data_IF_660528528914
#
_entry.id   IF_660528528914
#
_cell.length_a   1.000
_cell.length_b   1.000
_cell.length_c   1.000
_cell.angle_alpha   90.00
_cell.angle_beta   90.00
_cell.angle_gamma   90.00
#
_symmetry.space_group_name_H-M   'P 1'
#
loop_
_entity.id
_entity.type
_entity.pdbx_description
1 polymer ?
#
# COMPACT_ATOMS: atom_id res chain seq x y z
N UNK A 1 -38.84 -2.23 15.80
CA UNK A 1 -39.30 -0.95 16.87
C UNK A 1 -37.57 -0.79 17.77
N UNK A 2 -36.89 0.33 17.13
CA UNK A 2 -36.27 1.18 17.67
C UNK A 2 -35.82 2.72 17.72
N UNK A 3 -36.46 3.98 18.85
CA UNK A 3 -36.42 4.95 18.58
C UNK A 3 -35.40 5.64 18.94
N UNK A 4 -34.88 6.15 17.97
CA UNK A 4 -33.64 7.05 18.55
C UNK A 4 -34.37 8.03 19.30
N UNK A 5 -33.92 7.67 20.69
CA UNK A 5 -33.84 9.05 21.53
C UNK A 5 -32.76 9.99 21.72
N UNK A 6 -33.14 11.34 20.86
CA UNK A 6 -32.52 12.71 21.12
C UNK A 6 -31.94 12.88 22.53
N UNK A 7 -30.48 13.17 22.85
CA UNK A 7 -30.26 13.85 24.26
C UNK A 7 -28.84 13.04 24.45
N UNK A 8 -27.75 13.37 24.01
CA UNK A 8 -26.99 13.52 24.63
C UNK A 8 -25.99 14.41 24.46
N UNK A 9 -25.72 15.73 25.27
CA UNK A 9 -24.91 16.63 25.46
C UNK A 9 -23.78 15.91 25.11
N UNK A 10 -22.70 17.09 24.32
CA UNK A 10 -21.42 16.57 23.56
C UNK A 10 -20.33 16.53 24.56
N UNK A 11 -20.21 15.78 25.36
CA UNK A 11 -18.95 15.79 26.13
C UNK A 11 -18.01 15.13 25.61
N UNK A 12 -16.57 15.59 25.73
CA UNK A 12 -15.66 15.27 25.35
C UNK A 12 -15.31 13.93 24.57
N UNK A 13 -14.86 12.75 23.32
CA UNK A 13 -14.74 12.12 23.47
C UNK A 13 -13.78 11.27 24.45
N UNK A 14 -14.31 10.17 24.70
CA UNK A 14 -13.82 9.60 25.89
C UNK A 14 -12.77 8.58 24.93
N UNK A 15 -11.28 8.46 25.94
CA UNK A 15 -10.49 8.23 25.40
C UNK A 15 -10.55 6.42 25.30
N UNK A 16 -10.45 6.38 23.85
CA UNK A 16 -10.56 4.69 23.56
C UNK A 16 -9.83 3.68 24.26
N UNK A 17 -10.29 2.86 25.35
CA UNK A 17 -9.72 1.78 26.10
C UNK A 17 -8.84 0.74 25.08
N UNK A 18 -7.65 0.35 25.52
CA UNK A 18 -7.29 -0.59 24.72
C UNK A 18 -7.78 -1.89 24.19
N UNK A 19 -8.93 -2.03 25.58
CA UNK A 19 -10.04 -2.84 25.33
C UNK A 19 -10.76 -2.93 24.01
N UNK A 20 -11.34 -1.86 23.88
CA UNK A 20 -11.57 -1.07 22.54
C UNK A 20 -11.03 -1.20 21.05
N UNK A 21 -9.48 -0.95 21.33
CA UNK A 21 -9.02 -1.09 20.16
C UNK A 21 -8.77 -2.66 19.84
N UNK A 22 -8.64 -3.63 20.85
CA UNK A 22 -8.22 -4.82 20.63
C UNK A 22 -10.12 -5.72 20.02
N UNK A 23 -11.41 -5.23 20.89
CA UNK A 23 -12.47 -5.42 19.99
C UNK A 23 -12.76 -4.93 18.90
N UNK A 24 -12.45 -3.53 18.43
CA UNK A 24 -12.34 -3.44 16.97
C UNK A 24 -11.27 -4.26 16.00
N UNK A 25 -10.46 -4.46 16.40
CA UNK A 25 -9.03 -5.34 15.38
C UNK A 25 -10.11 -6.52 15.11
N UNK A 26 -10.42 -7.19 16.70
CA UNK A 26 -11.03 -8.75 16.63
C UNK A 26 -12.29 -8.35 15.47
N UNK A 27 -13.20 -7.26 15.83
CA UNK A 27 -14.04 -7.03 14.58
C UNK A 27 -13.50 -7.35 12.93
N UNK A 28 -12.58 -6.46 13.24
CA UNK A 28 -11.95 -6.33 11.58
C UNK A 28 -11.33 -7.37 10.92
N UNK A 29 -10.91 -8.47 12.03
CA UNK A 29 -10.60 -9.55 11.61
C UNK A 29 -11.26 -10.37 11.08
N UNK A 30 -12.86 -10.45 11.56
CA UNK A 30 -13.96 -11.09 11.17
C UNK A 30 -14.32 -11.18 10.05
N UNK A 31 -14.38 -9.09 9.72
CA UNK A 31 -14.78 -8.87 8.61
C UNK A 31 -14.09 -8.87 7.30
N UNK A 32 -12.66 -9.06 7.71
CA UNK A 32 -11.75 -9.08 6.09
C UNK A 32 -11.28 -10.57 6.23
N UNK A 33 -12.53 -11.21 7.03
CA UNK A 33 -12.64 -12.78 6.47
C UNK A 33 -13.37 -13.15 5.45
N UNK A 34 -14.70 -12.45 5.63
CA UNK A 34 -15.34 -12.68 4.08
C UNK A 34 -14.96 -11.62 3.26
N UNK A 35 -14.07 -10.30 3.73
CA UNK A 35 -13.65 -9.83 2.69
C UNK A 35 -11.94 -9.30 2.40
N UNK A 36 -11.51 -10.65 1.96
CA UNK A 36 -9.82 -10.64 1.57
C UNK A 36 -9.30 -9.81 1.17
N UNK A 37 -9.94 -8.77 -0.01
CA UNK A 37 -9.05 -8.03 -0.23
C UNK A 37 -8.65 -6.75 0.86
N UNK A 38 -9.58 -6.40 2.08
CA UNK A 38 -9.23 -5.79 2.77
C UNK A 38 -8.15 -5.94 3.58
N UNK A 39 -7.31 -7.36 3.38
CA UNK A 39 -6.23 -7.91 4.30
C UNK A 39 -5.05 -7.58 4.35
N UNK A 40 -4.50 -6.74 3.15
CA UNK A 40 -3.14 -6.19 3.44
C UNK A 40 -3.20 -5.17 3.89
N UNK A 41 -4.41 -4.25 4.54
CA UNK A 41 -4.72 -3.08 5.40
C UNK A 41 -4.47 -3.27 6.61
N UNK A 42 -5.15 -4.78 7.28
CA UNK A 42 -4.73 -5.31 8.57
C UNK A 42 -3.13 -4.95 9.40
N UNK A 43 -2.01 -4.67 8.12
CA UNK A 43 -0.74 -4.39 8.74
C UNK A 43 -0.90 -3.30 9.69
N UNK A 44 -1.37 -2.14 9.03
CA UNK A 44 -1.90 -0.93 9.79
C UNK A 44 -2.48 -0.95 10.59
N UNK A 45 -3.66 -1.96 10.92
CA UNK A 45 -4.58 -1.83 12.09
C UNK A 45 -3.48 -2.31 12.99
N UNK A 46 -2.88 -3.68 12.74
CA UNK A 46 -1.58 -4.51 14.12
C UNK A 46 -0.46 -4.04 13.92
N UNK A 47 -0.01 -2.94 12.99
CA UNK A 47 0.97 -1.79 13.80
C UNK A 47 0.50 -1.16 14.41
N UNK A 48 -0.91 -0.47 13.73
CA UNK A 48 -1.70 0.26 15.47
C UNK A 48 -1.70 -0.61 16.94
N UNK A 49 -1.99 -1.91 16.80
CA UNK A 49 -2.34 -2.32 17.61
C UNK A 49 -1.16 -3.02 18.66
N UNK A 50 0.06 -3.29 17.92
CA UNK A 50 1.10 -3.67 18.49
C UNK A 50 2.01 -2.58 19.12
N UNK A 51 1.82 -1.11 18.26
CA UNK A 51 1.88 0.11 18.72
C UNK A 51 0.79 1.34 18.69
N UNK A 52 0.52 0.88 20.12
CA UNK A 52 -0.82 1.67 20.11
C UNK A 52 -0.47 3.36 19.66
N UNK A 53 -0.98 3.47 18.43
CA UNK A 53 -0.84 4.79 17.73
C UNK A 53 -1.60 5.64 18.30
N UNK A 54 -2.03 5.85 19.38
CA UNK A 54 -1.89 7.23 20.34
C UNK A 54 -0.58 7.15 20.25
N UNK A 55 0.19 8.09 18.70
CA UNK A 55 1.61 8.82 19.25
C UNK A 55 1.69 9.94 20.31
N UNK A 56 1.25 9.34 21.67
CA UNK A 56 1.89 9.97 22.40
C UNK A 56 3.17 10.62 22.29
N UNK A 57 3.38 11.49 21.71
CA UNK A 57 4.95 12.37 21.85
C UNK A 57 4.73 12.99 22.76
N UNK A 58 5.68 12.72 23.91
CA UNK A 58 5.87 13.59 25.25
C UNK A 58 7.12 14.94 25.22
N UNK A 59 6.23 15.97 24.69
CA UNK A 59 7.36 16.59 24.36
C UNK A 59 6.99 17.72 25.45
N UNK A 60 8.43 17.90 25.40
CA UNK A 60 9.07 19.53 26.70
C UNK A 60 8.69 20.59 25.69
N UNK A 61 8.92 21.55 26.93
CA UNK A 61 8.93 23.01 25.96
C UNK A 61 9.14 23.55 24.48
N UNK A 62 10.30 23.13 24.37
CA UNK A 62 11.54 23.67 23.11
C UNK A 62 10.85 22.33 22.11
N UNK A 63 10.48 21.15 22.22
CA UNK A 63 9.76 20.52 21.34
C UNK A 63 8.71 21.05 20.90
N UNK A 64 7.83 21.38 21.79
CA UNK A 64 6.30 21.80 21.27
C UNK A 64 6.50 23.57 20.89
N UNK A 65 7.70 24.44 21.11
CA UNK A 65 7.74 25.03 20.39
C UNK A 65 7.73 25.27 19.12
N UNK A 66 9.15 24.42 18.68
CA UNK A 66 9.31 23.66 17.55
C UNK A 66 7.62 23.23 16.85
N UNK A 67 7.23 22.64 17.75
CA UNK A 67 6.18 21.66 16.26
C UNK A 67 5.13 22.83 16.31
N UNK A 68 4.79 24.17 16.96
CA UNK A 68 3.99 25.18 16.97
C UNK A 68 4.38 26.16 15.74
N UNK A 69 5.95 26.12 15.55
CA UNK A 69 6.52 27.18 14.65
C UNK A 69 6.32 25.79 13.18
N UNK A 70 6.21 24.81 13.33
CA UNK A 70 6.08 23.87 12.02
C UNK A 70 4.35 23.77 11.59
N UNK A 71 3.18 23.70 12.58
CA UNK A 71 1.88 23.76 11.68
C UNK A 71 1.18 24.79 10.77
N UNK A 72 1.34 24.27 9.95
CA UNK A 72 0.83 25.12 9.02
C UNK A 72 -1.42 25.33 9.35
N UNK A 73 -1.74 26.21 8.35
CA UNK A 73 -3.09 26.35 8.44
C UNK A 73 -4.28 25.41 8.61
N UNK A 74 -3.60 24.29 8.24
CA UNK A 74 -4.32 22.98 8.25
C UNK A 74 -4.06 21.67 9.44
N UNK A 75 -3.62 22.70 10.21
CA UNK A 75 -2.65 21.96 11.34
C UNK A 75 -1.39 20.18 11.35
N UNK A 76 -0.98 20.89 9.84
CA UNK A 76 -0.07 19.86 9.18
C UNK A 76 1.26 20.12 9.35
N UNK A 77 2.10 19.47 9.90
CA UNK A 77 4.11 19.08 10.24
C UNK A 77 4.04 19.78 8.50
N UNK A 78 4.35 21.20 8.49
CA UNK A 78 5.10 21.57 7.14
C UNK A 78 6.07 20.58 6.48
N UNK A 79 7.66 20.66 7.73
CA UNK A 79 8.84 19.63 7.78
C UNK A 79 8.82 19.42 8.81
N UNK A 80 9.86 18.56 8.62
CA UNK A 80 10.26 17.69 9.79
C UNK A 80 10.85 18.57 11.10
N UNK A 81 10.55 17.87 12.63
CA UNK A 81 11.45 18.41 13.36
C UNK A 81 12.78 18.02 13.40
N UNK A 82 13.20 18.67 14.02
CA UNK A 82 14.98 18.62 14.68
C UNK A 82 15.07 18.33 16.46
N UNK A 83 14.08 18.74 17.12
CA UNK A 83 14.44 18.85 18.53
C UNK A 83 12.69 17.26 18.86
N UNK A 84 12.40 16.65 18.06
CA UNK A 84 11.19 15.51 18.22
C UNK A 84 11.43 15.04 16.96
N UNK A 85 10.52 13.29 16.96
CA UNK A 85 10.40 12.66 16.04
C UNK A 85 9.22 12.55 15.34
N UNK A 86 8.62 14.12 15.91
CA UNK A 86 7.86 14.89 15.01
C UNK A 86 7.92 14.86 13.59
N UNK A 87 7.04 14.20 12.56
CA UNK A 87 7.72 13.92 10.66
C UNK A 87 6.36 15.16 10.25
N UNK A 88 7.54 15.40 8.86
CA UNK A 88 6.63 16.37 7.75
C UNK A 88 5.58 15.52 7.30
N UNK A 89 3.88 16.22 7.23
CA UNK A 89 2.87 15.78 6.61
C UNK A 89 1.64 15.71 8.03
N UNK A 90 2.48 14.80 9.41
CA UNK A 90 1.71 14.72 10.81
C UNK A 90 0.34 15.97 11.13
N UNK A 91 -0.56 15.79 11.14
CA UNK A 91 -1.72 16.31 11.09
C UNK A 91 -2.16 16.48 13.49
N UNK A 92 -1.77 17.71 13.65
CA UNK A 92 -2.05 17.69 14.91
C UNK A 92 -3.39 17.97 15.23
N UNK A 93 -4.26 16.80 16.00
CA UNK A 93 -5.44 16.56 16.21
C UNK A 93 -5.86 17.26 17.93
N UNK A 94 -5.30 16.67 18.90
CA UNK A 94 -5.63 17.33 20.17
C UNK A 94 -4.30 17.48 21.13
N UNK A 95 -4.43 18.35 22.08
CA UNK A 95 -3.07 18.59 22.84
C UNK A 95 -3.70 18.57 24.36
N UNK A 96 -3.10 17.86 25.01
CA UNK A 96 -3.50 17.63 26.27
C UNK A 96 -4.83 16.83 26.52
N UNK A 97 -5.62 16.25 25.26
CA UNK A 97 -7.21 16.00 25.38
C UNK A 97 -8.22 17.08 24.52
N UNK A 98 -7.12 18.17 24.46
CA UNK A 98 -8.27 19.14 23.70
C UNK A 98 -7.79 19.57 22.28
N UNK A 99 -9.18 19.60 21.73
CA UNK A 99 -8.67 20.14 19.83
C UNK A 99 -8.00 21.38 20.04
N UNK A 100 -7.08 20.91 19.01
CA UNK A 100 -6.64 22.51 18.78
C UNK A 100 -7.19 22.92 17.91
N UNK A 101 -7.70 24.23 18.31
CA UNK A 101 -9.01 25.20 17.46
C UNK A 101 -7.98 26.28 16.65
N UNK A 102 -7.08 26.70 17.59
CA UNK A 102 -6.17 28.20 17.27
C UNK A 102 -4.65 27.65 17.81
N UNK A 103 -3.38 28.49 17.11
CA UNK A 103 -2.37 28.15 17.98
C UNK A 103 -1.59 28.37 18.93
N UNK A 104 -2.78 29.10 20.05
CA UNK A 104 -2.63 29.44 21.20
C UNK A 104 -2.56 28.15 22.02
N UNK A 105 -3.82 27.68 21.49
CA UNK A 105 -3.81 26.22 22.53
C UNK A 105 -2.74 25.28 22.94
N UNK A 106 -1.62 25.42 21.34
CA UNK A 106 -0.28 24.45 21.19
C UNK A 106 0.20 24.89 22.25
N UNK A 107 0.17 26.53 22.64
CA UNK A 107 1.90 26.78 23.37
C UNK A 107 0.76 27.24 25.07
N UNK A 108 0.02 27.20 25.24
CA UNK A 108 -0.94 27.17 26.72
C UNK A 108 -1.82 25.65 26.83
N UNK A 109 -0.76 24.56 27.03
CA UNK A 109 -1.72 23.04 27.40
C UNK A 109 -1.41 23.43 28.74
N UNK A 110 -2.22 22.46 29.50
CA UNK A 110 -2.15 22.60 30.76
C UNK A 110 -0.70 20.90 31.17
N UNK A 111 0.13 21.40 31.41
CA UNK A 111 1.76 20.87 31.55
C UNK A 111 1.37 19.98 32.60
N UNK A 112 1.82 18.74 32.66
CA UNK A 112 1.61 17.60 33.44
C UNK A 112 3.18 16.99 33.28
N UNK A 113 3.78 17.33 34.46
CA UNK A 113 5.61 16.62 34.51
C UNK A 113 6.61 17.86 33.53
N UNK A 114 5.92 18.68 33.63
CA UNK A 114 6.85 19.39 32.40
C UNK A 114 6.38 19.02 30.90
N UNK A 115 5.49 18.59 30.58
CA UNK A 115 5.25 17.83 29.34
C UNK A 115 4.04 17.96 28.48
N UNK A 116 3.89 17.61 27.08
CA UNK A 116 2.45 17.34 26.60
C UNK A 116 2.74 16.21 25.82
N UNK A 117 1.05 16.29 25.60
CA UNK A 117 0.75 14.71 24.45
C UNK A 117 -0.58 14.95 23.37
N UNK A 118 0.18 14.57 22.44
CA UNK A 118 -0.43 14.17 21.07
C UNK A 118 -1.27 13.19 20.13
N UNK A 119 -2.14 13.60 19.41
CA UNK A 119 -3.29 12.67 18.99
C UNK A 119 -3.33 12.68 16.91
N UNK A 120 -3.63 11.01 16.42
CA UNK A 120 -3.98 11.40 14.99
C UNK A 120 -5.31 10.68 14.76
N UNK A 121 -5.77 10.48 13.09
CA UNK A 121 -6.74 9.80 12.96
C UNK A 121 -7.14 9.75 11.61
N UNK A 122 -5.98 9.61 10.78
CA UNK A 122 -6.36 9.24 9.13
C UNK A 122 -6.67 7.79 8.84
N UNK A 123 -6.26 6.40 9.47
CA UNK A 123 -6.79 4.89 8.95
C UNK A 123 -8.17 4.92 8.84
N UNK A 124 -8.89 5.51 9.69
CA UNK A 124 -9.93 4.56 9.63
C UNK A 124 -11.16 5.04 8.71
N UNK A 125 -10.73 6.45 8.08
CA UNK A 125 -11.67 7.08 6.94
C UNK A 125 -11.13 6.94 5.53
N UNK A 126 -9.75 5.73 5.48
CA UNK A 126 -9.59 5.20 4.23
C UNK A 126 -10.26 3.72 4.06
N UNK A 127 -10.33 3.19 5.45
CA UNK A 127 -11.19 1.92 5.60
C UNK A 127 -12.71 2.40 5.00
N UNK A 128 -13.19 3.80 5.64
CA UNK A 128 -14.53 3.74 5.23
C UNK A 128 -14.66 3.90 3.81
N UNK A 129 -13.51 4.55 2.98
CA UNK A 129 -13.81 4.83 1.71
C UNK A 129 -13.82 3.79 0.87
N UNK A 130 -12.96 3.05 1.71
CA UNK A 130 -12.91 1.66 0.49
C UNK A 130 -14.00 0.73 0.53
N UNK A 131 -15.02 0.80 1.58
CA UNK A 131 -15.72 -0.06 2.25
C UNK A 131 -17.35 0.69 1.39
N UNK A 132 -17.26 2.21 1.82
CA UNK A 132 -18.06 2.96 0.70
C UNK A 132 -18.06 2.83 -0.76
N UNK A 133 -16.58 3.11 -1.48
CA UNK A 133 -16.44 2.70 -2.82
C UNK A 133 -16.51 1.42 -3.45
N UNK A 134 -16.99 0.29 -2.75
CA UNK A 134 -16.98 -1.06 -3.41
C UNK A 134 -18.23 -1.31 -3.96
N UNK A 135 -18.27 -1.71 -5.57
CA UNK A 135 -19.12 -1.85 -6.04
C UNK A 135 -19.11 -3.49 -5.64
N UNK A 136 -20.01 -4.18 -6.48
CA UNK A 136 -21.34 -5.53 -6.06
C UNK A 136 -19.97 -6.39 -5.63
N UNK A 137 -19.95 -6.66 -4.47
CA UNK A 137 -18.86 -8.54 -4.38
C UNK A 137 -19.34 -9.29 -4.93
N UNK A 138 -18.38 -9.66 -6.29
CA UNK A 138 -18.23 -10.82 -6.88
C UNK A 138 -18.29 -12.07 -6.20
N UNK A 139 -19.15 -12.95 -6.07
CA UNK A 139 -19.12 -13.73 -5.25
C UNK A 139 -19.07 -15.56 -6.43
N UNK A 140 -19.03 -15.11 -7.35
CA UNK A 140 -18.98 -16.02 -8.64
C UNK A 140 -17.68 -15.33 -8.98
N UNK A 141 -16.62 -16.74 -9.44
CA UNK A 141 -15.20 -16.92 -9.86
C UNK A 141 -15.58 -16.89 -11.86
N UNK A 142 -14.87 -16.35 -12.64
CA UNK A 142 -14.90 -16.14 -13.70
C UNK A 142 -13.24 -16.67 -14.12
N UNK A 143 -12.97 -18.02 -15.07
CA UNK A 143 -12.03 -18.58 -15.27
C UNK A 143 -11.80 -17.58 -16.24
N UNK A 144 -10.69 -16.85 -16.57
CA UNK A 144 -10.06 -16.67 -18.16
C UNK A 144 -9.67 -18.07 -18.82
N UNK A 145 -8.81 -17.72 -20.22
CA UNK A 145 -8.28 -18.37 -20.95
C UNK A 145 -7.11 -18.54 -20.29
N UNK A 146 -6.70 -19.92 -20.08
CA UNK A 146 -5.33 -20.52 -19.92
C UNK A 146 -4.16 -19.52 -19.92
N UNK A 147 -3.83 -18.58 -19.21
CA UNK A 147 -2.25 -17.60 -19.74
C UNK A 147 -1.08 -18.07 -18.95
N UNK A 148 0.07 -18.80 -19.15
CA UNK A 148 1.37 -18.45 -18.90
C UNK A 148 1.62 -17.06 -18.29
N UNK A 149 2.03 -17.11 -17.42
CA UNK A 149 2.74 -15.18 -17.04
C UNK A 149 3.75 -15.33 -15.70
N UNK A 150 4.86 -15.33 -15.75
CA UNK A 150 5.68 -14.65 -14.86
C UNK A 150 6.43 -13.69 -14.45
N UNK A 151 6.88 -13.21 -13.94
CA UNK A 151 7.39 -12.03 -13.14
C UNK A 151 8.29 -12.48 -12.32
N UNK A 152 9.83 -11.76 -12.14
CA UNK A 152 10.47 -11.83 -11.81
C UNK A 152 11.50 -10.52 -11.33
N UNK A 153 12.27 -10.12 -9.79
CA UNK A 153 13.04 -9.17 -10.21
C UNK A 153 14.17 -9.44 -9.52
N UNK A 154 15.21 -8.10 -10.03
CA UNK A 154 16.84 -8.75 -9.69
C UNK A 154 16.81 -7.66 -8.60
N UNK A 155 17.82 -7.53 -7.68
CA UNK A 155 18.44 -7.11 -6.87
C UNK A 155 19.92 -6.92 -6.75
N UNK A 156 20.66 -6.19 -6.32
CA UNK A 156 22.04 -6.59 -5.89
C UNK A 156 22.38 -5.53 -4.91
N UNK A 157 23.82 -4.56 -4.99
CA UNK A 157 23.81 -3.56 -3.79
C UNK A 157 22.81 -2.51 -4.42
N UNK A 158 23.33 -2.17 -5.29
CA UNK A 158 23.47 -0.60 -5.94
C UNK A 158 22.36 -0.49 -6.99
N UNK A 159 21.71 -1.97 -7.89
CA UNK A 159 21.43 -1.68 -8.94
C UNK A 159 19.78 -3.11 -8.87
N UNK A 160 19.05 -2.60 -9.53
CA UNK A 160 17.83 -3.37 -9.26
C UNK A 160 16.98 -3.37 -10.63
N UNK A 161 16.04 -4.22 -10.45
CA UNK A 161 15.34 -4.44 -12.36
C UNK A 161 13.89 -5.37 -11.73
N UNK A 162 12.89 -5.31 -12.47
CA UNK A 162 11.78 -5.78 -12.64
C UNK A 162 11.63 -5.94 -13.76
N UNK A 163 11.16 -7.39 -14.25
CA UNK A 163 10.75 -8.06 -15.62
C UNK A 163 9.59 -9.12 -15.48
N UNK A 164 8.93 -9.28 -16.23
CA UNK A 164 8.35 -10.33 -16.42
C UNK A 164 7.36 -10.44 -18.32
N UNK A 165 7.01 -11.32 -18.27
CA UNK A 165 6.44 -12.15 -19.65
C UNK A 165 5.05 -12.36 -19.27
N UNK A 166 4.26 -12.78 -20.07
CA UNK A 166 3.19 -13.57 -20.40
C UNK A 166 2.44 -13.86 -22.02
N UNK A 167 2.14 -15.29 -22.05
CA UNK A 167 1.72 -15.78 -23.85
C UNK A 167 0.55 -15.60 -23.75
N UNK A 168 -0.37 -14.54 -24.52
CA UNK A 168 -1.46 -14.58 -25.34
C UNK A 168 -2.39 -16.21 -25.32
N UNK A 169 -3.51 -16.14 -24.68
CA UNK A 169 -4.45 -17.85 -24.83
C UNK A 169 -4.02 -18.27 -26.45
N UNK A 170 -3.39 -19.96 -26.41
CA UNK A 170 -3.00 -20.55 -27.64
C UNK A 170 -1.88 -20.28 -28.53
N UNK A 171 -1.25 -19.06 -27.68
CA UNK A 171 0.00 -19.46 -28.39
C UNK A 171 1.36 -20.08 -28.11
N UNK A 172 1.84 -20.28 -28.62
CA UNK A 172 2.75 -21.56 -28.36
C UNK A 172 3.71 -20.82 -27.20
N UNK A 173 4.72 -21.94 -26.87
CA UNK A 173 5.51 -21.86 -25.44
C UNK A 173 6.92 -21.56 -26.49
N UNK A 174 7.10 -20.10 -26.69
CA UNK A 174 8.23 -19.50 -27.16
C UNK A 174 9.04 -17.92 -27.23
N UNK A 175 10.06 -17.90 -26.80
CA UNK A 175 10.14 -16.46 -26.73
C UNK A 175 9.92 -15.28 -28.02
N UNK A 176 9.72 -15.56 -28.82
CA UNK A 176 9.32 -14.54 -30.17
C UNK A 176 7.57 -14.31 -29.83
N UNK A 177 6.78 -15.46 -29.16
CA UNK A 177 5.44 -15.13 -29.04
C UNK A 177 5.50 -14.03 -27.26
N UNK A 178 6.48 -14.09 -26.79
CA UNK A 178 6.17 -13.45 -25.42
C UNK A 178 5.95 -11.76 -25.66
N UNK A 179 4.42 -11.86 -24.98
CA UNK A 179 4.43 -10.36 -24.86
C UNK A 179 5.37 -10.08 -23.11
N UNK A 180 6.13 -8.85 -23.16
CA UNK A 180 7.00 -8.79 -21.98
C UNK A 180 7.34 -7.36 -21.39
N UNK A 181 7.58 -7.05 -20.08
CA UNK A 181 8.04 -5.82 -19.78
C UNK A 181 9.24 -6.08 -18.99
N UNK A 182 9.93 -5.18 -19.19
CA UNK A 182 11.04 -4.78 -18.89
C UNK A 182 11.61 -3.33 -18.13
N UNK A 183 12.09 -3.00 -16.47
CA UNK A 183 12.44 -1.79 -16.02
C UNK A 183 13.62 -2.08 -15.67
N UNK A 184 14.79 -1.74 -15.53
CA UNK A 184 15.99 -1.34 -15.52
C UNK A 184 16.87 0.03 -15.08
N UNK A 185 17.85 -0.46 -14.42
CA UNK A 185 19.35 0.59 -14.45
C UNK A 185 18.56 1.98 -13.37
N UNK A 186 18.27 2.88 -14.52
CA UNK A 186 18.32 4.16 -14.02
C UNK A 186 16.57 4.36 -13.52
N UNK A 187 15.87 3.19 -13.87
CA UNK A 187 14.37 3.33 -12.91
C UNK A 187 14.38 2.67 -12.03
N UNK A 188 15.00 2.06 -11.42
CA UNK A 188 15.28 1.14 -10.20
C UNK A 188 16.76 1.59 -9.30
N UNK A 189 17.07 2.45 -9.38
CA UNK A 189 18.30 2.97 -8.67
C UNK A 189 17.92 3.73 -7.40
N UNK A 190 18.43 3.30 -6.32
CA UNK A 190 18.00 4.24 -5.48
C UNK A 190 17.49 5.59 -5.43
N UNK A 191 17.80 6.20 -5.85
CA UNK A 191 17.47 7.54 -6.48
C UNK A 191 15.74 7.51 -6.92
N UNK A 192 15.58 6.45 -8.02
CA UNK A 192 14.29 6.43 -8.59
C UNK A 192 13.54 5.76 -7.76
N UNK A 193 13.44 5.18 -6.66
CA UNK A 193 12.93 4.57 -5.70
C UNK A 193 12.25 5.69 -4.77
N UNK A 194 10.65 5.30 -4.45
CA UNK A 194 10.47 6.57 -3.42
C UNK A 194 11.16 6.24 -2.08
N UNK A 195 11.36 7.55 -1.48
CA UNK A 195 12.21 7.20 -0.05
C UNK A 195 11.14 6.68 0.89
N UNK A 196 10.13 5.99 0.58
CA UNK A 196 9.54 5.45 1.92
C UNK A 196 9.45 4.22 1.17
N UNK A 197 9.88 3.63 0.22
CA UNK A 197 10.31 2.05 -0.13
C UNK A 197 11.32 2.12 -0.11
N UNK A 198 12.42 2.84 0.47
CA UNK A 198 14.19 2.56 0.71
C UNK A 198 14.01 2.71 2.07
N UNK A 199 12.92 3.22 2.95
CA UNK A 199 13.08 3.39 4.14
C UNK A 199 13.69 2.34 5.20
N UNK A 200 13.86 1.29 4.74
CA UNK A 200 14.68 0.14 5.69
C UNK A 200 15.51 -0.72 4.81
N UNK A 201 16.06 0.49 3.86
CA UNK A 201 17.42 0.03 2.97
C UNK A 201 18.26 1.15 3.33
N UNK A 202 18.26 2.18 4.06
CA UNK A 202 18.35 3.40 4.56
C UNK A 202 19.40 3.50 5.75
N UNK A 203 19.59 2.26 6.35
CA UNK A 203 20.52 2.47 7.86
C UNK A 203 22.00 1.62 7.43
N UNK A 204 22.83 2.39 6.92
CA UNK A 204 24.23 1.92 7.06
C UNK A 204 24.36 0.78 5.95
N UNK A 205 23.89 0.14 4.84
CA UNK A 205 24.18 -0.65 3.70
C UNK A 205 23.05 -0.44 2.69
N UNK A 206 23.29 0.31 1.77
CA UNK A 206 22.91 1.02 0.11
C UNK A 206 22.66 -0.52 -0.33
N UNK A 207 21.30 -1.28 0.03
CA UNK A 207 21.36 -2.85 -0.70
C UNK A 207 20.06 -2.81 -0.91
N UNK A 208 19.63 -2.95 -2.50
CA UNK A 208 18.59 -3.42 -2.55
C UNK A 208 18.30 -4.84 -2.80
N UNK A 209 19.34 -5.48 -2.39
CA UNK A 209 18.92 -6.82 -2.13
C UNK A 209 17.70 -6.90 -0.94
N UNK A 210 17.70 -5.83 0.45
CA UNK A 210 16.78 -6.16 0.60
C UNK A 210 15.49 -5.93 0.87
N UNK A 211 15.72 -5.51 -0.50
CA UNK A 211 13.87 -4.87 -0.98
C UNK A 211 13.48 -5.91 -1.74
N UNK A 212 14.02 -7.15 -2.21
CA UNK A 212 13.65 -8.58 -3.13
C UNK A 212 12.59 -8.76 -3.45
N UNK A 213 12.19 -9.08 -2.32
CA UNK A 213 10.63 -9.61 -1.77
C UNK A 213 9.67 -8.28 -2.46
N UNK A 214 9.83 -7.27 -2.33
CA UNK A 214 8.56 -6.18 -2.30
C UNK A 214 8.93 -5.70 -4.13
N UNK A 215 10.55 -5.62 -4.76
CA UNK A 215 10.97 -5.54 -6.22
C UNK A 215 10.05 -6.80 -6.99
N UNK A 216 9.67 -8.15 -6.43
CA UNK A 216 9.23 -9.50 -7.46
C UNK A 216 7.52 -9.35 -6.95
N UNK A 217 7.03 -8.14 -5.86
CA UNK A 217 5.85 -8.80 -5.44
C UNK A 217 5.39 -7.27 -6.57
N UNK A 218 6.39 -6.15 -6.99
CA UNK A 218 6.00 -5.01 -7.37
C UNK A 218 5.64 -5.62 -8.88
N UNK A 219 7.13 -6.51 -9.58
CA UNK A 219 7.32 -6.89 -11.11
C UNK A 219 5.59 -7.99 -11.55
N UNK A 220 4.87 -8.55 -9.96
CA UNK A 220 3.74 -9.46 -10.36
C UNK A 220 2.63 -8.68 -10.39
N UNK A 221 2.74 -7.57 -9.64
CA UNK A 221 1.77 -6.31 -9.99
C UNK A 221 1.53 -5.38 -11.32
N UNK A 222 2.94 -5.38 -11.29
CA UNK A 222 3.24 -4.42 -13.21
C UNK A 222 2.68 -5.81 -14.09
N UNK A 223 3.19 -6.82 -13.92
CA UNK A 223 2.77 -8.13 -14.67
C UNK A 223 0.81 -7.90 -14.55
N UNK A 224 0.08 -8.07 -13.59
CA UNK A 224 -1.05 -8.20 -13.64
C UNK A 224 -2.23 -6.89 -14.42
N UNK A 225 -1.41 -5.76 -14.39
CA UNK A 225 -2.05 -4.65 -14.75
C UNK A 225 -1.63 -4.71 -16.32
N UNK A 226 -0.58 -5.00 -16.75
CA UNK A 226 -0.44 -5.80 -18.39
C UNK A 226 -1.49 -6.23 -19.08
N UNK A 227 -1.68 -7.68 -18.39
CA UNK A 227 -2.84 -8.65 -18.40
C UNK A 227 -4.13 -8.32 -18.69
N UNK A 228 -4.39 -7.16 -17.70
CA UNK A 228 -5.11 -6.59 -17.34
C UNK A 228 -5.99 -5.89 -18.77
N UNK A 229 -5.10 -5.07 -19.07
CA UNK A 229 -5.46 -3.95 -20.26
C UNK A 229 -5.80 -5.08 -21.56
N UNK A 230 -5.73 -6.77 -21.31
CA UNK A 230 -5.31 -7.41 -22.17
C UNK A 230 -7.05 -8.29 -22.52
N UNK A 231 -7.56 -8.23 -21.25
CA UNK A 231 -8.77 -9.07 -21.00
C UNK A 231 -10.17 -7.92 -21.00
N UNK A 232 -11.10 -8.57 -21.61
CA UNK A 232 -12.27 -7.88 -21.28
C UNK A 232 -13.12 -7.91 -20.34
N UNK A 233 -13.56 -6.65 -19.67
CA UNK A 233 -14.33 -6.73 -18.57
C UNK A 233 -15.34 -7.81 -18.57
N UNK A 234 -15.99 -8.22 -17.61
CA UNK A 234 -16.92 -8.92 -17.45
C UNK A 234 -18.22 -8.39 -16.54
N UNK A 235 -19.34 -7.99 -17.30
CA UNK A 235 -19.80 -7.55 -15.68
C UNK A 235 -20.34 -8.93 -15.03
N UNK A 236 -19.91 -10.00 -15.00
CA UNK A 236 -20.26 -11.18 -14.27
C UNK A 236 -19.08 -11.74 -13.57
N UNK A 237 -19.29 -11.40 -12.47
CA UNK A 237 -18.26 -12.58 -11.89
C UNK A 237 -16.56 -11.50 -11.54
N UNK A 238 -16.23 -12.13 -10.52
CA UNK A 238 -14.44 -11.80 -10.37
C UNK A 238 -13.69 -12.30 -11.10
N UNK A 239 -12.44 -11.83 -12.12
CA UNK A 239 -11.63 -12.15 -13.27
C UNK A 239 -10.65 -13.34 -12.33
N UNK A 240 -10.38 -14.02 -12.49
CA UNK A 240 -8.85 -15.00 -12.24
C UNK A 240 -8.07 -14.89 -12.90
N UNK A 241 -6.97 -14.71 -12.34
CA UNK A 241 -5.53 -14.18 -13.21
C UNK A 241 -4.75 -14.66 -12.10
N UNK A 242 -3.39 -15.26 -12.65
CA UNK A 242 -2.98 -16.46 -12.51
C UNK A 242 -1.61 -15.96 -13.14
N UNK A 243 -0.18 -15.60 -12.08
CA UNK A 243 0.99 -15.84 -12.62
C UNK A 243 1.61 -16.81 -11.44
N UNK A 244 3.18 -16.63 -12.50
CA UNK A 244 4.13 -17.99 -11.59
C UNK A 244 5.10 -16.51 -11.24
N UNK A 245 5.66 -16.82 -9.58
CA UNK A 245 6.94 -16.44 -8.82
C UNK A 245 7.73 -18.12 -8.57
N UNK A 246 8.74 -17.30 -8.12
CA UNK A 246 9.88 -18.41 -8.19
C UNK A 246 10.39 -17.89 -6.37
N UNK A 247 9.99 -16.82 -5.70
CA UNK A 247 10.01 -16.52 -4.70
C UNK A 247 8.94 -16.86 -3.64
N UNK A 248 9.59 -17.87 -2.71
CA UNK A 248 8.22 -18.46 -1.53
C UNK A 248 8.27 -17.21 -0.65
N UNK A 249 8.70 -16.58 -0.28
CA UNK A 249 8.44 -15.64 0.58
C UNK A 249 6.81 -14.50 -0.58
N UNK A 250 7.24 -14.55 -1.26
CA UNK A 250 6.26 -14.09 -1.73
C UNK A 250 5.31 -14.52 -2.55
N UNK A 251 5.27 -15.61 -3.16
CA UNK A 251 4.12 -16.55 -2.88
C UNK A 251 3.49 -17.03 -1.73
N UNK A 252 4.11 -16.68 -0.74
CA UNK A 252 3.18 -16.71 0.58
C UNK A 252 2.79 -15.60 1.30
N UNK A 253 3.19 -14.79 1.18
CA UNK A 253 3.15 -13.43 1.37
C UNK A 253 1.30 -13.07 0.09
N UNK A 254 1.61 -13.33 -1.05
CA UNK A 254 0.20 -13.17 -2.07
C UNK A 254 -0.42 -14.11 -1.54
N UNK A 255 -0.40 -15.19 -1.06
CA UNK A 255 -1.46 -16.03 -0.75
C UNK A 255 -2.38 -16.02 0.35
N UNK A 256 -1.32 -15.21 1.30
CA UNK A 256 -2.00 -14.87 2.98
C UNK A 256 -2.77 -13.04 2.47
N UNK A 257 -2.13 -12.51 1.34
CA UNK A 257 -2.81 -11.19 1.25
C UNK A 257 -2.07 -10.27 1.71
N UNK A 258 -0.65 -10.56 3.09
CA UNK A 258 -0.56 -9.94 3.95
C UNK A 258 1.12 -9.97 4.18
N UNK A 259 1.35 -9.14 4.74
CA UNK A 259 2.84 -8.47 5.27
C UNK A 259 3.18 -7.42 6.37
N UNK A 260 3.86 -7.84 7.46
CA UNK A 260 4.25 -6.54 7.73
C UNK A 260 5.30 -5.76 7.69
N UNK A 261 6.11 -6.46 6.94
CA UNK A 261 7.10 -6.02 6.38
C UNK A 261 7.02 -4.99 5.16
N UNK A 262 7.77 -3.61 5.46
CA UNK A 262 7.72 -2.32 4.57
C UNK A 262 9.13 -2.90 3.83
N UNK A 263 8.99 -2.59 2.35
CA UNK A 263 7.59 -1.57 1.67
C UNK A 263 6.71 -3.08 0.81
N UNK A 264 7.12 -4.16 1.48
CA UNK A 264 6.33 -5.72 0.85
C UNK A 264 4.94 -4.85 0.96
N UNK A 265 4.30 -4.92 2.39
CA UNK A 265 3.37 -4.46 3.14
C UNK A 265 2.44 -3.62 2.03
N UNK A 266 2.90 -2.46 1.38
CA UNK A 266 2.88 -1.35 0.76
C UNK A 266 2.38 -1.91 -0.58
N UNK A 267 2.97 -2.70 -1.22
CA UNK A 267 3.20 -3.68 -2.50
C UNK A 267 1.68 -4.13 -2.50
N UNK A 268 1.55 -4.75 -1.63
CA UNK A 268 0.56 -6.15 -1.13
C UNK A 268 -0.65 -5.03 -1.32
N UNK A 269 -0.74 -3.84 -0.64
CA UNK A 269 -2.09 -3.16 -0.30
C UNK A 269 -2.23 -2.14 -1.84
N UNK A 270 -1.09 -1.68 -2.85
CA UNK A 270 -1.61 -1.14 -3.87
C UNK A 270 -2.30 -2.52 -5.05
N UNK A 271 -1.62 -3.77 -4.80
CA UNK A 271 -2.27 -4.81 -5.52
C UNK A 271 -3.12 -5.60 -5.58
N UNK A 272 -4.04 -5.25 -3.51
CA UNK A 272 -5.09 -5.55 -3.86
C UNK A 272 -6.95 -4.41 -3.99
N UNK A 273 -5.90 -3.15 -4.04
CA UNK A 273 -6.54 -2.05 -4.60
C UNK A 273 -7.00 -2.01 -5.83
N UNK A 274 -5.77 -2.48 -6.92
CA UNK A 274 -6.16 -2.65 -7.76
C UNK A 274 -6.89 -3.77 -8.55
N UNK A 275 -7.17 -4.81 -7.47
CA UNK A 275 -6.97 -6.08 -7.70
C UNK A 275 -9.03 -5.90 -7.77
N UNK A 276 -9.51 -4.93 -6.59
CA UNK A 276 -10.84 -4.72 -6.22
C UNK A 276 -11.48 -3.40 -7.34
N UNK A 277 -10.53 -2.88 -7.96
CA UNK A 277 -10.78 -2.07 -8.51
C UNK A 277 -11.20 -2.37 -10.06
N UNK A 278 -10.39 -3.29 -10.45
CA UNK A 278 -10.50 -4.38 -11.21
C UNK A 278 -11.56 -5.18 -11.69
N UNK A 279 -12.42 -6.09 -10.32
CA UNK A 279 -12.96 -6.54 -10.27
C UNK A 279 -11.81 -7.96 -10.73
N UNK A 280 -10.42 -8.68 -9.91
CA UNK A 280 -10.12 -9.49 -10.30
C UNK A 280 -9.54 -10.12 -8.90
N UNK A 281 -9.78 -11.73 -9.33
CA UNK A 281 -8.95 -12.40 -8.17
C UNK A 281 -7.58 -12.92 -8.67
N UNK A 282 -6.44 -12.82 -7.50
CA UNK A 282 -5.26 -12.57 -8.66
C UNK A 282 -4.46 -13.56 -7.25
N UNK A 283 -3.90 -14.77 -8.41
CA UNK A 283 -3.07 -15.69 -7.49
C UNK A 283 -1.79 -15.61 -8.37
N UNK A 284 -1.00 -16.16 -7.13
CA UNK A 284 0.74 -16.45 -7.22
C UNK A 284 1.02 -17.64 -7.19
N UNK A 285 1.63 -18.79 -8.02
CA UNK A 285 1.68 -19.90 -7.49
C UNK A 285 3.53 -19.80 -7.87
N UNK A 286 4.27 -21.08 -7.26
CA UNK A 286 4.91 -21.44 -7.08
C UNK A 286 5.49 -21.96 -8.68
N UNK A 287 6.11 -21.76 -9.08
CA UNK A 287 7.19 -22.22 -10.43
C UNK A 287 8.71 -21.99 -10.15
N UNK A 288 9.55 -23.12 -10.12
CA UNK A 288 11.16 -23.43 -10.03
C UNK A 288 11.71 -22.55 -10.70
N UNK A 289 13.03 -22.03 -10.08
CA UNK A 289 13.54 -21.04 -10.67
C UNK A 289 14.56 -21.44 -12.00
N UNK A 290 14.24 -22.75 -11.88
CA UNK A 290 15.12 -22.82 -13.58
C UNK A 290 13.96 -23.27 -14.62
N UNK A 291 12.75 -22.70 -14.43
CA UNK A 291 11.85 -22.19 -15.84
C UNK A 291 11.11 -20.86 -15.18
N UNK A 292 11.88 -20.22 -14.53
CA UNK A 292 12.02 -18.79 -14.65
C UNK A 292 13.01 -18.09 -15.23
N UNK A 293 13.67 -18.47 -15.81
CA UNK A 293 14.81 -18.05 -16.53
C UNK A 293 14.54 -16.46 -17.57
N UNK A 294 13.72 -17.36 -18.45
CA UNK A 294 12.57 -15.75 -19.23
C UNK A 294 12.44 -14.43 -17.99
N UNK A 295 11.71 -14.36 -17.01
CA UNK A 295 11.17 -13.43 -16.53
C UNK A 295 12.89 -12.93 -15.68
N UNK A 296 13.35 -13.97 -14.70
CA UNK A 296 15.17 -13.11 -14.58
C UNK A 296 15.88 -12.37 -15.43
N UNK A 297 15.72 -13.27 -16.67
CA UNK A 297 16.65 -12.79 -18.51
C UNK A 297 15.87 -11.00 -18.02
N UNK A 298 14.75 -10.91 -18.05
CA UNK A 298 13.83 -9.90 -18.62
C UNK A 298 14.03 -8.50 -17.18
N UNK A 299 14.16 -9.34 -16.39
CA UNK A 299 14.28 -8.15 -14.96
C UNK A 299 16.04 -7.86 -14.56
N UNK A 300 17.05 -8.53 -15.45
CA UNK A 300 17.97 -8.14 -15.50
C UNK A 300 18.87 -7.50 -16.66
N UNK A 301 18.18 -7.65 -17.76
CA UNK A 301 18.67 -6.99 -18.75
C UNK A 301 19.26 -7.56 -20.19
N UNK A 302 19.59 -6.63 -21.64
CA UNK A 302 20.18 -7.59 -22.15
C UNK A 302 21.75 -7.91 -22.16
N UNK A 303 22.23 -7.16 -21.36
CA UNK A 303 23.19 -7.33 -21.13
C UNK A 303 23.74 -8.76 -20.59
N UNK A 304 22.65 -9.74 -19.62
CA UNK A 304 22.66 -10.72 -18.76
C UNK A 304 22.66 -11.88 -19.89
N UNK A 305 21.84 -11.85 -20.77
CA UNK A 305 21.51 -12.76 -21.64
C UNK A 305 20.87 -12.44 -23.04
N UNK A 306 22.20 -12.01 -23.98
CA UNK A 306 21.93 -11.11 -25.10
C UNK A 306 21.09 -12.79 -26.15
N UNK A 307 21.37 -13.45 -26.10
CA UNK A 307 20.87 -14.15 -27.03
C UNK A 307 19.57 -14.31 -26.96
N UNK A 308 18.75 -14.42 -25.85
CA UNK A 308 17.47 -14.64 -25.08
C UNK A 308 16.51 -12.79 -25.49
N UNK A 309 17.76 -12.35 -25.68
CA UNK A 309 17.26 -10.76 -25.70
C UNK A 309 17.17 -10.78 -27.13
N UNK A 310 17.38 -10.75 -28.15
CA UNK A 310 17.45 -10.82 -29.51
C UNK A 310 16.46 -11.53 -30.32
N UNK A 311 16.09 -12.54 -29.25
CA UNK A 311 14.76 -13.47 -29.75
C UNK A 311 13.49 -12.73 -29.65
N UNK A 312 13.58 -11.86 -28.82
CA UNK A 312 12.46 -10.62 -28.84
C UNK A 312 11.67 -9.75 -29.89
N UNK A 313 10.67 -9.57 -29.75
CA UNK A 313 10.16 -8.85 -30.59
C UNK A 313 9.82 -7.44 -29.99
N UNK A 314 10.11 -6.25 -30.31
CA UNK A 314 9.76 -4.88 -29.86
C UNK A 314 8.50 -4.73 -30.08
N UNK A 315 7.85 -5.30 -31.38
CA UNK A 315 6.17 -4.59 -30.53
C UNK A 315 5.54 -5.43 -30.12
N UNK A 316 6.17 -6.14 -29.33
CA UNK A 316 5.55 -7.16 -28.00
C UNK A 316 5.71 -6.30 -26.82
N UNK A 317 6.58 -5.45 -26.56
CA UNK A 317 6.79 -4.62 -25.44
C UNK A 317 6.00 -3.65 -24.66
N UNK A 318 5.65 -4.01 -23.53
CA UNK A 318 4.56 -3.18 -22.95
C UNK A 318 5.47 -2.67 -21.87
N UNK A 319 4.40 -1.65 -21.08
CA UNK A 319 4.52 -0.85 -20.55
C UNK A 319 3.55 -0.33 -19.65
N UNK A 320 3.84 -0.12 -18.41
CA UNK A 320 2.45 0.90 -17.40
C UNK A 320 3.50 2.07 -16.49
N UNK A 321 2.86 2.66 -15.96
CA UNK A 321 3.10 3.90 -14.98
C UNK A 321 3.37 2.80 -13.86
N UNK A 322 4.28 2.35 -13.34
CA UNK A 322 4.50 1.38 -12.26
C UNK A 322 4.37 2.25 -11.08
N UNK A 323 4.70 3.53 -11.11
CA UNK A 323 4.83 4.43 -10.08
C UNK A 323 3.40 5.03 -9.43
N UNK A 324 2.73 5.24 -10.65
CA UNK A 324 1.22 5.36 -10.29
C UNK A 324 0.63 4.11 -9.27
N UNK A 325 1.04 3.36 -10.57
CA UNK A 325 0.35 1.98 -9.92
C UNK A 325 0.87 1.66 -8.34
N UNK A 326 2.30 1.71 -7.93
CA UNK A 326 2.59 1.90 -6.79
C UNK A 326 2.11 2.80 -5.87
N UNK A 327 2.08 3.89 -5.96
CA UNK A 327 1.32 4.74 -4.94
C UNK A 327 -0.18 4.77 -4.60
N UNK A 328 -0.80 3.86 -5.52
CA UNK A 328 -2.38 3.54 -5.54
C UNK A 328 -3.26 3.13 -4.10
N UNK A 329 -2.09 2.52 -3.71
CA UNK A 329 -2.23 1.18 -2.58
C UNK A 329 -1.93 2.36 -0.87
N UNK A 330 -1.49 3.48 -1.24
CA UNK A 330 -1.16 4.30 0.03
C UNK A 330 -2.63 5.01 0.55
N UNK A 331 -2.73 5.06 1.75
CA UNK A 331 -3.44 6.11 2.76
C UNK A 331 -3.29 7.63 2.24
N UNK A 332 -2.08 7.95 2.16
CA UNK A 332 -1.03 9.14 2.05
C UNK A 332 -1.71 9.99 0.67
N UNK A 333 -1.88 9.20 -0.58
CA UNK A 333 -1.89 9.43 -1.94
C UNK A 333 -3.24 9.63 -2.30
N UNK A 334 -4.23 9.73 -1.39
CA UNK A 334 -5.36 9.90 -1.88
C UNK A 334 -6.41 11.12 -1.59
N UNK A 335 -7.04 11.38 -2.27
CA UNK A 335 -7.74 12.92 -1.87
C UNK A 335 -8.34 12.90 -0.43
N UNK A 336 -7.96 13.47 -0.03
CA UNK A 336 -9.07 13.78 1.78
C UNK A 336 -10.38 14.30 1.01
N UNK A 337 -11.10 13.45 0.73
CA UNK A 337 -12.44 13.52 0.47
C UNK A 337 -12.86 14.62 1.70
N UNK A 338 -13.96 15.38 0.92
CA UNK A 338 -14.64 17.13 1.58
C UNK A 338 -15.60 15.99 2.79
N UNK A 339 -15.50 16.52 3.64
CA UNK A 339 -16.48 15.57 4.83
C UNK A 339 -18.15 16.00 3.88
N UNK A 340 -18.57 14.89 4.29
CA UNK A 340 -20.25 15.12 3.16
C UNK A 340 -21.05 16.26 4.23
N UNK A 341 -21.42 17.04 3.08
CA UNK A 341 -22.19 18.12 3.40
C UNK A 341 -23.37 17.45 4.33
N UNK A 342 -22.91 18.62 5.44
CA UNK A 342 -24.58 18.18 6.10
C UNK A 342 -25.98 18.03 5.17
N UNK A 343 -26.57 17.41 5.40
CA UNK A 343 -28.01 17.35 5.36
C UNK A 343 -28.28 19.05 4.85
N UNK A 344 -28.75 19.87 4.20
CA UNK A 344 -29.29 20.91 4.27
C UNK A 344 -30.71 20.43 5.28
N UNK A 345 -31.19 20.85 6.27
CA UNK A 345 -32.30 21.24 6.67
C UNK A 345 -32.86 22.21 5.19
N UNK A 346 -34.19 21.27 5.05
CA UNK A 346 -34.45 21.68 3.91
C UNK A 346 -36.10 22.81 4.47
N UNK A 347 -36.93 23.52 4.06
CA UNK A 347 -37.60 24.96 4.50
C UNK A 347 -38.55 24.61 5.25
#
# INVERSE_FOLDING_TARGET
HWSLASGASVGAPAAVSDIHQRTLVGRLLWFTGGVRWLWPWMSVWFRMAAKPTLRFQHLDRDQLAELSGLLDGAWRVSRHAALSDVRQGWQSLEICGRAVSDREDILSPAWKNGRVWLKEKRVAGFFLHVIEAVKPLYLVEKHGQPRLAAADAFASRSRAGVGGWWLPAGAPLCVSELRWFSYQSYQFSMDALPTWFRADAGSEHDNLQLLICALEALAQLVLLALQRRMVSRSNVGCLVIRQFCDNMGVVGDSAKGFSMKEPLASVLQARALFCLNEGINFRVARMAGERNQWADALSRGPEFDPAFWSQLRDGRRCAVDWKSLLNSGRPDALPVSAAPAKPGKGP
#
